data_IF_104083787497
#
_entry.id   IF_104083787497
#
_cell.length_a   1.000
_cell.length_b   1.000
_cell.length_c   1.000
_cell.angle_alpha   90.00
_cell.angle_beta   90.00
_cell.angle_gamma   90.00
#
_symmetry.space_group_name_H-M   'P 1'
#
loop_
_entity.id
_entity.type
_entity.pdbx_description
1 polymer ?
#
# COMPACT_ATOMS: atom_id res chain seq x y z
N UNK A 1 5.33 7.70 14.69
CA UNK A 1 4.94 9.06 14.21
C UNK A 1 6.30 8.88 13.12
N UNK A 2 7.54 8.49 12.79
CA UNK A 2 8.35 8.58 11.80
C UNK A 2 7.82 7.56 10.35
N UNK A 3 7.48 6.56 10.62
CA UNK A 3 6.93 5.55 9.37
C UNK A 3 6.06 6.89 8.29
N UNK A 4 4.95 7.28 9.14
CA UNK A 4 3.93 8.02 8.65
C UNK A 4 4.17 9.37 7.44
N UNK A 5 5.52 9.56 8.19
CA UNK A 5 6.11 10.93 7.54
C UNK A 5 6.94 10.40 6.65
N UNK A 6 7.59 9.42 6.68
CA UNK A 6 8.43 9.10 5.52
C UNK A 6 7.50 8.82 4.03
N UNK A 7 6.34 7.99 4.46
CA UNK A 7 5.47 7.40 3.71
C UNK A 7 4.99 8.50 2.59
N UNK A 8 4.43 9.85 3.54
CA UNK A 8 4.12 10.84 2.98
C UNK A 8 5.42 11.60 1.98
N UNK A 9 6.23 11.53 2.04
CA UNK A 9 7.43 11.90 1.69
C UNK A 9 8.00 11.36 0.64
N UNK A 10 7.65 9.80 0.34
CA UNK A 10 7.51 9.14 -0.78
C UNK A 10 6.86 9.72 -1.73
N UNK A 11 5.16 9.49 -1.67
CA UNK A 11 4.23 10.36 -1.95
C UNK A 11 4.24 11.35 -2.68
N UNK A 12 4.73 12.60 -2.19
CA UNK A 12 5.21 13.76 -2.48
C UNK A 12 5.90 13.74 -3.70
N UNK A 13 7.38 13.01 -3.37
CA UNK A 13 8.62 12.75 -4.41
C UNK A 13 7.90 12.11 -5.70
N UNK A 14 6.50 10.75 -5.76
CA UNK A 14 6.06 10.58 -6.35
C UNK A 14 5.44 11.31 -7.63
N UNK A 15 4.39 11.93 -6.90
CA UNK A 15 3.53 13.09 -7.34
C UNK A 15 3.90 13.70 -8.47
N UNK A 16 5.06 14.61 -7.87
CA UNK A 16 5.99 15.88 -8.41
C UNK A 16 7.18 15.08 -9.63
N UNK A 17 7.36 13.81 -9.66
CA UNK A 17 7.94 13.38 -10.55
C UNK A 17 7.55 12.38 -12.09
N UNK A 18 6.26 11.34 -11.45
CA UNK A 18 5.27 11.26 -12.16
C UNK A 18 3.93 11.64 -12.89
N UNK A 19 3.27 12.80 -11.88
CA UNK A 19 2.53 13.08 -11.95
C UNK A 19 1.99 14.57 -11.56
N UNK A 20 2.69 15.55 -11.98
CA UNK A 20 2.79 16.75 -11.97
C UNK A 20 1.24 17.50 -12.43
N UNK A 21 0.54 18.43 -11.30
CA UNK A 21 -0.46 18.65 -11.40
C UNK A 21 -1.94 17.73 -11.74
N UNK A 22 -1.86 16.50 -11.63
CA UNK A 22 -2.62 15.47 -11.52
C UNK A 22 -3.21 15.68 -10.41
N UNK A 23 -4.74 15.48 -10.29
CA UNK A 23 -5.18 15.42 -8.73
C UNK A 23 -5.13 13.74 -8.33
N UNK A 24 -5.41 13.59 -7.27
CA UNK A 24 -4.70 12.41 -6.71
C UNK A 24 -5.99 11.65 -5.62
N UNK A 25 -6.15 10.88 -5.45
CA UNK A 25 -7.17 10.47 -4.61
C UNK A 25 -6.44 8.97 -3.64
N UNK A 26 -6.43 8.63 -2.90
CA UNK A 26 -6.02 7.65 -1.53
C UNK A 26 -6.85 7.31 -0.76
N UNK A 27 -6.67 5.63 -0.59
CA UNK A 27 -7.28 4.88 -0.23
C UNK A 27 -5.99 4.31 1.18
N UNK A 28 -6.44 4.42 2.98
CA UNK A 28 -5.95 3.95 3.64
C UNK A 28 -6.44 2.69 4.54
N UNK A 29 -5.77 2.20 5.17
CA UNK A 29 -6.27 0.66 5.54
C UNK A 29 -4.63 0.71 6.72
N UNK A 30 -5.40 0.79 7.90
CA UNK A 30 -4.22 0.44 9.20
C UNK A 30 -4.73 -0.41 10.01
N UNK A 31 -3.83 -1.60 10.76
CA UNK A 31 -4.14 -2.24 11.97
C UNK A 31 -3.12 -3.69 12.09
N UNK A 32 -3.51 -4.39 12.89
CA UNK A 32 -3.21 -5.85 13.23
C UNK A 32 -3.29 -6.65 12.21
N UNK A 33 -2.69 -7.25 11.86
CA UNK A 33 -3.28 -8.97 10.79
C UNK A 33 -3.71 -9.88 12.00
N UNK A 34 -4.70 -10.24 11.54
CA UNK A 34 -5.67 -11.53 11.75
C UNK A 34 -4.74 -12.94 12.36
N UNK A 35 -3.50 -12.97 11.45
CA UNK A 35 -3.07 -14.33 11.50
C UNK A 35 -1.48 -13.53 11.57
N UNK A 36 -0.31 -14.43 12.13
CA UNK A 36 0.92 -14.21 12.25
C UNK A 36 1.60 -13.86 10.90
N UNK A 37 1.36 -12.92 9.99
CA UNK A 37 1.58 -12.94 8.66
C UNK A 37 1.54 -11.03 8.34
N UNK A 38 2.72 -10.28 8.02
CA UNK A 38 2.46 -8.91 8.02
C UNK A 38 2.10 -8.68 6.39
N UNK A 39 1.62 -7.24 6.01
CA UNK A 39 1.19 -7.04 4.46
C UNK A 39 1.81 -7.47 3.43
N UNK A 40 3.07 -6.99 4.05
CA UNK A 40 4.05 -7.00 2.45
C UNK A 40 4.28 -8.38 2.13
N UNK A 41 4.54 -9.31 3.07
CA UNK A 41 4.11 -11.26 2.81
C UNK A 41 3.27 -11.39 2.13
N UNK A 42 1.61 -10.71 3.03
CA UNK A 42 0.54 -11.45 1.83
C UNK A 42 0.35 -10.59 0.64
N UNK A 43 1.27 -9.79 0.69
CA UNK A 43 1.20 -9.29 -1.23
C UNK A 43 2.39 -9.79 -2.00
N UNK A 44 2.83 -10.52 -1.07
CA UNK A 44 4.29 -10.98 -1.76
C UNK A 44 5.72 -10.02 -2.20
N UNK A 45 5.35 -9.14 -1.58
CA UNK A 45 6.38 -8.28 -1.88
C UNK A 45 7.89 -8.54 -0.83
N UNK A 46 7.81 -9.82 -0.16
CA UNK A 46 9.03 -10.02 0.37
C UNK A 46 9.96 -10.25 -0.72
N UNK A 47 9.54 -10.57 -2.14
CA UNK A 47 10.43 -10.78 -3.06
C UNK A 47 10.46 -9.71 -4.20
N UNK A 48 10.10 -8.77 -4.16
CA UNK A 48 10.05 -7.85 -4.68
C UNK A 48 11.63 -7.26 -5.52
N UNK A 49 11.84 -6.91 -6.53
CA UNK A 49 12.96 -7.01 -7.48
C UNK A 49 13.82 -5.23 -7.30
N UNK A 50 14.78 -5.11 -7.72
CA UNK A 50 15.15 -3.75 -7.11
C UNK A 50 14.81 -2.55 -7.69
N UNK A 51 14.81 -1.30 -6.52
CA UNK A 51 14.10 -0.24 -6.96
C UNK A 51 14.43 0.37 -8.46
N UNK A 52 13.39 0.74 -9.43
CA UNK A 52 13.30 0.88 -10.76
C UNK A 52 13.32 -0.44 -11.59
N UNK A 53 13.07 -1.75 -10.97
CA UNK A 53 12.87 -2.60 -11.59
C UNK A 53 11.68 -2.80 -11.91
N UNK A 54 11.15 -3.56 -13.05
CA UNK A 54 9.14 -4.12 -13.60
C UNK A 54 8.94 -5.30 -12.18
N UNK A 55 7.41 -5.23 -12.03
CA UNK A 55 7.36 -6.64 -11.57
C UNK A 55 6.02 -6.94 -11.92
N UNK A 56 5.12 -7.90 -12.20
CA UNK A 56 3.99 -8.54 -12.61
C UNK A 56 4.00 -9.47 -11.87
N UNK A 57 2.82 -9.79 -11.41
CA UNK A 57 2.34 -10.71 -10.20
C UNK A 57 0.99 -10.13 -9.54
N UNK A 58 0.08 -11.19 -9.39
CA UNK A 58 -1.37 -10.68 -8.45
C UNK A 58 -0.74 -10.11 -7.39
N UNK A 59 -1.32 -9.31 -7.13
CA UNK A 59 -1.04 -8.10 -5.84
C UNK A 59 -2.48 -7.99 -5.08
N UNK A 60 -2.65 -9.02 -3.48
CA UNK A 60 -3.91 -8.73 -3.10
C UNK A 60 -5.42 -8.98 -3.24
N UNK A 61 -6.23 -8.34 -3.85
CA UNK A 61 -7.72 -8.61 -4.58
C UNK A 61 -6.83 -8.25 -6.45
N UNK A 62 -5.71 -8.13 -6.21
CA UNK A 62 -5.66 -7.84 -7.86
C UNK A 62 -5.25 -9.24 -8.43
N UNK A 63 -5.44 -10.08 -9.49
CA UNK A 63 -5.22 -11.32 -10.22
C UNK A 63 -3.96 -10.74 -10.95
N UNK A 64 -4.00 -9.66 -11.56
CA UNK A 64 -3.05 -9.48 -12.14
C UNK A 64 -2.93 -8.06 -12.27
N UNK A 65 -1.45 -7.70 -11.88
CA UNK A 65 -0.82 -6.15 -11.44
C UNK A 65 0.34 -6.06 -11.79
N UNK A 66 0.76 -4.84 -12.23
CA UNK A 66 2.51 -4.84 -13.10
C UNK A 66 2.57 -3.20 -13.05
N UNK A 67 3.81 -2.82 -12.86
CA UNK A 67 4.68 -1.40 -12.45
C UNK A 67 5.78 -1.90 -12.34
N UNK A 68 6.85 -0.83 -11.44
CA UNK A 68 7.77 -0.80 -11.10
C UNK A 68 7.62 -0.66 -9.59
N UNK A 69 9.40 -1.38 -9.02
CA UNK A 69 9.44 -1.07 -7.68
C UNK A 69 9.84 0.77 -7.80
N UNK A 70 9.22 1.63 -6.91
CA UNK A 70 9.49 3.03 -6.72
C UNK A 70 10.93 3.02 -5.43
N UNK A 71 10.46 2.44 -4.29
CA UNK A 71 11.22 2.52 -3.02
C UNK A 71 11.54 1.07 -2.22
N UNK A 72 12.69 0.73 -1.45
CA UNK A 72 12.70 -0.37 -0.41
C UNK A 72 13.33 0.45 0.29
N UNK A 73 12.66 0.05 1.47
CA UNK A 73 13.27 0.43 3.11
C UNK A 73 13.26 -0.92 4.36
N UNK A 74 13.84 -0.67 5.32
CA UNK A 74 13.33 -2.04 6.09
C UNK A 74 11.92 -2.26 6.74
N UNK A 75 11.34 -0.95 6.87
CA UNK A 75 9.84 -1.28 7.21
C UNK A 75 8.91 -0.65 6.04
N UNK A 76 9.20 -0.43 4.69
CA UNK A 76 7.87 0.04 3.94
C UNK A 76 8.94 -0.12 2.53
N UNK A 77 7.62 -0.48 1.50
CA UNK A 77 8.36 -0.81 0.39
C UNK A 77 6.79 0.03 -0.31
N UNK A 78 7.59 0.75 -1.11
CA UNK A 78 6.82 1.27 -2.58
C UNK A 78 7.02 0.77 -3.70
N UNK A 79 5.50 0.25 -4.64
CA UNK A 79 5.51 -0.27 -5.59
C UNK A 79 4.29 0.65 -6.52
N UNK A 80 4.72 0.63 -8.15
CA UNK A 80 3.57 1.93 -8.69
C UNK A 80 2.49 0.28 -9.15
N UNK A 81 1.50 1.08 -9.64
CA UNK A 81 0.27 -0.04 -10.23
C UNK A 81 0.15 0.73 -11.37
N UNK A 82 0.31 -0.04 -12.60
CA UNK A 82 0.01 0.68 -13.94
C UNK A 82 -1.81 0.63 -13.71
N UNK A 83 -2.38 -0.28 -13.56
CA UNK A 83 -4.08 -0.41 -13.67
C UNK A 83 -4.60 0.80 -12.92
N UNK A 84 -3.65 1.54 -11.97
CA UNK A 84 -4.26 2.62 -10.99
C UNK A 84 -4.17 4.19 -11.39
N UNK A 85 -3.59 4.15 -13.09
CA UNK A 85 -3.55 5.56 -13.25
C UNK A 85 -2.04 5.98 -12.91
N UNK A 86 -1.34 4.56 -13.71
CA UNK A 86 0.34 5.20 -12.62
C UNK A 86 0.33 5.16 -11.35
N UNK A 87 -0.70 4.47 -10.58
CA UNK A 87 -0.33 4.84 -9.33
C UNK A 87 0.83 4.01 -8.05
N UNK A 88 0.26 4.23 -6.62
CA UNK A 88 1.54 4.27 -5.72
C UNK A 88 1.05 3.04 -4.88
N UNK A 89 1.15 2.01 -4.86
CA UNK A 89 0.90 1.38 -3.36
C UNK A 89 2.37 1.49 -2.39
N UNK A 90 2.45 1.89 -1.31
CA UNK A 90 3.30 2.12 -0.17
C UNK A 90 2.57 1.28 1.05
N UNK A 91 3.37 -0.04 1.43
CA UNK A 91 3.01 -1.11 2.26
C UNK A 91 4.47 -0.69 3.61
N UNK A 92 3.72 -0.37 4.73
CA UNK A 92 4.34 -0.16 5.87
C UNK A 92 4.31 -1.75 6.70
N UNK A 93 5.13 -1.86 7.31
CA UNK A 93 5.18 -3.06 8.37
C UNK A 93 5.81 -2.85 9.33
N UNK A 94 5.31 -2.27 10.46
CA UNK A 94 5.82 -2.46 12.06
C UNK A 94 5.74 -4.02 12.77
N UNK A 95 6.78 -4.26 13.34
CA UNK A 95 7.52 -5.88 13.94
C UNK A 95 6.20 -6.02 14.95
N UNK A 96 6.56 -7.27 15.80
CA UNK A 96 5.60 -7.48 17.26
C UNK A 96 6.36 -6.70 18.02
N UNK A 97 5.18 -6.20 18.75
CA UNK A 97 5.46 -5.47 20.41
C UNK A 97 4.07 -6.16 20.94
N UNK A 98 4.58 -6.09 22.83
CA UNK A 98 3.94 -5.97 23.95
C UNK A 98 2.28 -5.86 23.56
N UNK A 99 2.46 -4.41 22.90
CA UNK A 99 0.60 -3.96 22.65
C UNK A 99 0.13 -4.22 21.11
N UNK A 100 1.06 -4.74 20.38
CA UNK A 100 0.75 -5.85 18.92
C UNK A 100 1.30 -6.95 18.81
N UNK A 101 1.18 -7.96 19.37
CA UNK A 101 1.61 -9.11 19.32
C UNK A 101 1.83 -9.95 17.82
N UNK A 102 1.69 -9.30 17.03
CA UNK A 102 1.41 -9.70 15.49
C UNK A 102 1.99 -8.54 14.77
N UNK A 103 2.66 -7.78 15.34
CA UNK A 103 2.78 -6.42 14.45
C UNK A 103 1.98 -5.73 14.01
N UNK A 104 1.95 -4.63 12.91
CA UNK A 104 0.74 -3.91 12.33
C UNK A 104 1.46 -3.60 11.20
N UNK A 105 0.27 -3.42 10.35
CA UNK A 105 0.70 -2.93 9.12
C UNK A 105 -0.53 -1.75 8.83
N UNK A 106 -0.27 -1.45 8.01
CA UNK A 106 -0.76 0.47 6.81
C UNK A 106 -0.42 0.17 5.33
N UNK A 107 -1.29 0.06 4.72
CA UNK A 107 -1.26 0.19 3.24
C UNK A 107 -2.00 1.80 2.66
N UNK A 108 -1.13 2.54 2.01
CA UNK A 108 -1.93 3.60 0.94
C UNK A 108 -1.49 3.57 0.15
N UNK A 109 -2.93 3.42 -0.69
CA UNK A 109 -2.91 3.26 -1.79
C UNK A 109 -3.20 4.62 -2.97
N UNK A 110 -2.29 5.06 -3.46
CA UNK A 110 -2.45 6.20 -4.16
C UNK A 110 -3.00 6.15 -5.66
N UNK A 111 -4.14 6.93 -6.13
CA UNK A 111 -4.44 6.82 -7.87
C UNK A 111 -4.69 8.24 -7.93
N UNK A 112 -4.60 7.91 -9.56
CA UNK A 112 -4.31 8.97 -10.76
C UNK A 112 -5.50 8.57 -11.66
N UNK A 113 -6.44 10.03 -11.78
CA UNK A 113 -6.93 9.68 -13.07
C UNK A 113 -8.01 8.55 -13.24
N UNK A 114 -8.32 8.28 -12.45
CA UNK A 114 -9.41 7.10 -12.08
C UNK A 114 -10.68 7.26 -12.35
N UNK A 115 -11.40 7.02 -13.12
CA UNK A 115 -13.05 7.95 -12.92
C UNK A 115 -13.58 7.49 -11.31
N UNK A 116 -14.99 7.72 -10.89
CA UNK A 116 -15.45 7.50 -9.94
C UNK A 116 -15.84 6.23 -9.95
N UNK A 117 -16.46 5.73 -10.45
CA UNK A 117 -16.60 4.51 -10.77
C UNK A 117 -15.38 3.20 -10.30
N UNK A 118 -14.41 3.42 -11.13
CA UNK A 118 -13.32 2.76 -11.44
C UNK A 118 -12.98 3.23 -9.60
N UNK A 119 -12.57 4.01 -9.16
CA UNK A 119 -12.11 4.45 -7.48
C UNK A 119 -12.47 3.88 -6.80
N UNK A 120 -14.27 3.97 -6.48
CA UNK A 120 -15.31 2.91 -5.93
C UNK A 120 -15.01 1.30 -5.68
N UNK A 121 -15.19 1.32 -7.26
CA UNK A 121 -14.72 -0.43 -6.89
C UNK A 121 -13.30 -0.98 -6.67
N UNK A 122 -12.29 -0.50 -6.59
CA UNK A 122 -10.78 -0.18 -6.08
C UNK A 122 -11.07 -0.35 -4.68
N UNK A 123 -11.69 0.51 -4.37
CA UNK A 123 -12.24 0.48 -2.63
C UNK A 123 -12.55 -0.60 -2.39
N UNK A 124 -13.47 -0.63 -2.93
CA UNK A 124 -14.80 -2.02 -2.79
C UNK A 124 -13.90 -3.32 -2.21
N UNK A 125 -12.95 -3.59 -3.31
CA UNK A 125 -11.89 -4.74 -3.63
C UNK A 125 -11.00 -4.70 -2.34
N UNK A 126 -10.14 -3.90 -2.52
CA UNK A 126 -9.16 -3.55 -1.28
C UNK A 126 -9.74 -3.63 0.20
N UNK A 127 -11.52 -2.93 0.16
CA UNK A 127 -11.11 -3.39 2.17
C UNK A 127 -11.91 -4.77 1.78
N UNK A 128 -12.58 -4.70 1.08
CA UNK A 128 -13.09 -6.38 1.30
C UNK A 128 -11.91 -7.58 1.89
N UNK A 129 -10.62 -6.90 0.32
CA UNK A 129 -9.73 -7.81 0.88
C UNK A 129 -8.85 -7.99 2.43
N UNK A 130 -8.67 -6.78 2.64
CA UNK A 130 -8.44 -6.03 3.92
C UNK A 130 -9.44 -6.63 5.28
N UNK A 131 -9.96 -6.57 5.37
CA UNK A 131 -11.38 -6.81 5.95
C UNK A 131 -11.30 -7.97 6.68
N UNK A 132 -10.84 -8.77 6.04
CA UNK A 132 -10.86 -10.69 5.66
C UNK A 132 -9.56 -10.84 6.28
N UNK A 133 -8.19 -9.94 6.38
CA UNK A 133 -7.06 -10.32 6.70
C UNK A 133 -6.11 -9.21 7.91
N UNK A 134 -6.72 -8.55 8.10
CA UNK A 134 -6.43 -7.20 9.56
C UNK A 134 -7.42 -7.07 10.31
N UNK A 135 -7.49 -6.85 11.12
CA UNK A 135 -8.60 -5.84 12.28
C UNK A 135 -8.54 -4.35 11.81
N UNK A 136 -9.52 -3.68 11.28
CA UNK A 136 -10.03 -2.48 11.13
C UNK A 136 -10.08 -1.91 12.27
N UNK A 137 -8.67 -1.03 12.53
CA UNK A 137 -8.61 0.16 13.81
C UNK A 137 -8.93 1.57 13.51
N UNK A 138 -10.04 1.55 14.03
CA UNK A 138 -10.10 3.15 13.10
C UNK A 138 -8.86 4.90 13.73
N UNK A 139 -9.06 5.09 12.81
CA UNK A 139 -7.83 6.19 13.26
C UNK A 139 -8.08 7.09 14.31
N UNK A 140 -7.19 7.03 15.04
CA UNK A 140 -6.36 7.57 16.67
C UNK A 140 -7.38 7.42 17.51
N UNK A 141 -7.78 6.00 17.91
CA UNK A 141 -7.78 4.80 19.18
C UNK A 141 -6.80 4.22 19.22
N UNK A 142 -5.56 4.79 19.76
CA UNK A 142 -4.42 4.46 19.90
C UNK A 142 -3.68 5.31 21.12
#
# INVERSE_FOLDING_TARGET
>A
MIEGWISFTWQLAFALARHPGQPRRTLFFSGPPREDRLARSLLGLDAAPAPGEPWAMPLGPDTEASGEVWFLARHQTGVTVEAWGDGLLVVVDQPPTEKHPRGTAMLTLTTYSLSDAAFAELEARWKGWWDQRFETVAPGCD
#
